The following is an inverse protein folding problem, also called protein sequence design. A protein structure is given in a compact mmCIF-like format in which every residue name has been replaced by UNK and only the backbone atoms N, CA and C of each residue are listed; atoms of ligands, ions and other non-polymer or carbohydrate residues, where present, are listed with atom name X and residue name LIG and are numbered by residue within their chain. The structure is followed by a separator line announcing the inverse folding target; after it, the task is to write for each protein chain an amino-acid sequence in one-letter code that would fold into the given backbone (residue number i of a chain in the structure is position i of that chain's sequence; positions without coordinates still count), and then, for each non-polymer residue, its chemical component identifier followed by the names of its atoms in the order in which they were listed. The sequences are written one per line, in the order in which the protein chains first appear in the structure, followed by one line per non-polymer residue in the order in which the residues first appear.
data_IF_877767819263
#
_entry.id   IF_877767819263
#
_cell.length_a   1.000
_cell.length_b   1.000
_cell.length_c   1.000
_cell.angle_alpha   90.00
_cell.angle_beta   90.00
_cell.angle_gamma   90.00
#
_symmetry.space_group_name_H-M   'P 1'
#
loop_
_entity.id
_entity.type
_entity.pdbx_description
1 polymer ?
#
# COMPACT_ATOMS: atom_id res chain seq x y z
N UNK A 1 2.74 -21.41 8.83
CA UNK A 1 1.77 -21.79 7.58
C UNK A 1 1.87 -21.95 6.17
N UNK A 2 1.05 -22.41 5.46
CA UNK A 2 1.87 -23.15 3.88
C UNK A 2 1.70 -21.41 3.11
N UNK A 3 3.02 -21.48 2.55
CA UNK A 3 3.59 -20.53 1.32
C UNK A 3 2.50 -19.69 0.55
N UNK A 4 1.63 -20.21 -0.17
CA UNK A 4 0.09 -19.87 -0.40
C UNK A 4 -0.47 -18.90 0.71
N UNK A 5 -0.35 -19.35 1.81
CA UNK A 5 -1.35 -18.66 2.96
C UNK A 5 -0.65 -17.14 3.02
N UNK A 6 0.61 -17.09 2.77
CA UNK A 6 1.35 -16.24 3.34
C UNK A 6 1.30 -15.11 2.22
N UNK A 7 1.10 -15.94 0.67
CA UNK A 7 1.40 -15.19 0.00
C UNK A 7 0.05 -14.15 -0.13
N UNK A 8 -1.15 -14.95 0.09
CA UNK A 8 -2.61 -14.65 -0.12
C UNK A 8 -2.78 -13.43 0.68
N UNK A 9 -2.52 -13.29 1.83
CA UNK A 9 -2.40 -12.38 2.80
C UNK A 9 -2.07 -11.45 2.59
N UNK A 10 -0.64 -11.37 2.43
CA UNK A 10 0.06 -9.91 2.44
C UNK A 10 -0.34 -9.43 1.03
N UNK A 11 -0.32 -10.51 -0.31
CA UNK A 11 -0.74 -9.46 -1.68
C UNK A 11 -2.35 -9.27 -1.41
N UNK A 12 -3.28 -9.56 -0.78
CA UNK A 12 -4.91 -8.91 -0.15
C UNK A 12 -4.50 -7.72 0.38
N UNK A 13 -3.51 -7.69 1.34
CA UNK A 13 -3.38 -6.32 2.05
C UNK A 13 -2.68 -5.71 1.17
N UNK A 14 -1.58 -5.99 0.75
CA UNK A 14 -1.21 -4.59 -0.43
C UNK A 14 -2.24 -4.15 -1.11
N UNK A 15 -2.88 -5.23 -2.33
CA UNK A 15 -3.65 -4.40 -3.03
C UNK A 15 -4.81 -3.44 -2.69
N UNK A 16 -5.44 -3.77 -1.23
CA UNK A 16 -6.26 -3.15 -0.74
C UNK A 16 -5.65 -1.36 -0.17
N UNK A 17 -4.48 -1.86 -0.03
CA UNK A 17 -3.94 -0.55 0.98
C UNK A 17 -2.97 0.35 -0.64
N UNK A 18 -2.52 -0.01 -1.47
CA UNK A 18 -2.34 0.42 -2.01
C UNK A 18 -3.76 0.87 -3.41
N UNK A 19 -5.00 0.12 -3.24
CA UNK A 19 -5.89 0.70 -4.02
C UNK A 19 -5.53 1.24 -5.36
N UNK A 20 -5.52 -0.05 -5.91
CA UNK A 20 -4.93 0.76 -7.67
C UNK A 20 -6.14 1.61 -8.16
N UNK A 21 -7.42 0.81 -7.98
CA UNK A 21 -8.50 1.83 -8.80
C UNK A 21 -8.81 3.26 -8.04
N UNK A 22 -9.06 3.28 -6.87
CA UNK A 22 -8.61 4.60 -6.28
C UNK A 22 -7.61 5.52 -6.66
N UNK A 23 -6.29 5.23 -6.73
CA UNK A 23 -5.41 5.50 -7.37
C UNK A 23 -5.60 5.98 -9.14
N UNK A 24 -6.15 5.14 -9.70
CA UNK A 24 -6.59 5.44 -11.38
C UNK A 24 -7.01 7.22 -11.96
N UNK A 25 -7.87 7.61 -10.96
CA UNK A 25 -8.12 8.76 -10.97
C UNK A 25 -7.08 10.47 -10.66
N UNK A 26 -6.20 9.86 -10.08
CA UNK A 26 -5.16 10.59 -9.63
C UNK A 26 -3.79 10.32 -10.90
N UNK A 27 -3.88 9.37 -11.20
CA UNK A 27 -2.87 8.71 -12.02
C UNK A 27 -3.59 9.59 -13.57
N UNK A 28 -4.45 9.52 -13.49
CA UNK A 28 -5.36 10.09 -15.33
C UNK A 28 -4.97 11.71 -15.25
N UNK A 29 -5.32 11.77 -13.73
CA UNK A 29 -5.23 13.75 -13.76
C UNK A 29 -3.73 14.30 -13.69
N UNK A 30 -2.51 13.55 -12.97
CA UNK A 30 -1.74 14.18 -13.11
C UNK A 30 -0.68 14.02 -14.65
N UNK A 31 -1.20 12.86 -15.22
CA UNK A 31 -0.83 12.71 -16.51
C UNK A 31 -1.61 13.07 -17.60
N UNK A 32 -2.43 14.40 -17.19
CA UNK A 32 -3.70 14.34 -18.59
C UNK A 32 -3.05 15.53 -19.30
N UNK A 33 -3.13 15.34 -20.45
CA UNK A 33 -2.01 15.77 -21.75
C UNK A 33 -1.46 14.93 -22.30
N UNK A 34 -0.45 14.26 -21.81
CA UNK A 34 0.46 13.14 -22.14
C UNK A 34 0.00 12.49 -22.93
N UNK A 35 1.43 11.86 -23.67
CA UNK A 35 1.34 10.76 -24.61
C UNK A 35 0.62 9.70 -23.80
N UNK A 36 0.26 8.61 -24.47
CA UNK A 36 -0.20 7.00 -24.12
C UNK A 36 1.22 6.23 -24.12
N UNK A 37 1.97 6.82 -25.07
CA UNK A 37 3.92 6.16 -24.37
C UNK A 37 4.44 6.67 -23.17
N UNK A 38 4.13 7.81 -22.98
CA UNK A 38 4.82 8.33 -21.82
C UNK A 38 3.68 8.17 -20.47
N UNK A 39 2.54 8.10 -20.61
CA UNK A 39 1.79 7.27 -19.74
C UNK A 39 2.09 5.79 -19.42
N UNK A 40 2.18 5.13 -20.07
CA UNK A 40 2.93 3.97 -19.91
C UNK A 40 4.20 3.34 -19.69
N UNK A 41 5.15 4.17 -19.84
CA UNK A 41 6.40 4.42 -19.34
C UNK A 41 6.35 5.19 -17.62
N UNK A 42 5.83 5.35 -17.35
CA UNK A 42 5.58 6.63 -16.01
C UNK A 42 4.65 5.52 -15.09
N UNK A 43 3.72 4.44 -15.50
CA UNK A 43 3.24 3.56 -15.11
C UNK A 43 3.98 2.17 -14.90
N UNK A 44 5.05 2.35 -15.67
CA UNK A 44 6.10 0.99 -15.57
C UNK A 44 7.09 1.29 -14.52
N UNK A 45 7.71 2.71 -14.34
CA UNK A 45 9.01 3.24 -13.84
C UNK A 45 7.66 3.21 -12.34
N UNK A 46 6.88 3.55 -12.23
CA UNK A 46 6.00 3.63 -11.16
C UNK A 46 5.88 2.16 -9.77
N UNK A 47 5.83 1.03 -10.59
CA UNK A 47 5.69 -0.29 -10.14
C UNK A 47 6.56 -0.51 -10.04
N UNK A 48 8.21 -0.20 -10.72
CA UNK A 48 9.21 -0.66 -10.71
C UNK A 48 9.52 0.06 -9.29
N UNK A 49 9.82 1.12 -8.98
CA UNK A 49 10.38 1.75 -8.42
C UNK A 49 9.35 1.88 -6.59
N UNK A 50 7.92 1.07 -6.76
CA UNK A 50 7.09 0.61 -5.20
C UNK A 50 7.67 -0.14 -5.22
N UNK A 51 7.97 -1.33 -5.75
CA UNK A 51 9.03 -3.06 -5.99
C UNK A 51 9.72 -2.31 -5.42
N UNK A 52 10.72 -1.72 -5.40
CA UNK A 52 12.14 -2.11 -4.76
C UNK A 52 11.76 -1.02 -3.49
N UNK A 53 11.32 -0.08 -3.30
CA UNK A 53 10.76 0.38 -1.74
C UNK A 53 10.28 -0.34 -1.04
N UNK A 54 9.07 -1.41 -1.07
CA UNK A 54 8.74 -2.75 -1.11
C UNK A 54 9.31 -3.52 -0.52
N UNK A 55 10.28 -4.02 -1.41
CA UNK A 55 11.63 -5.05 -1.00
C UNK A 55 12.28 -4.90 -0.34
N UNK A 56 13.01 -3.28 -0.29
CA UNK A 56 14.09 -3.14 -0.02
C UNK A 56 13.51 -2.99 1.76
N UNK A 57 12.72 -2.25 1.89
CA UNK A 57 11.63 -2.32 3.61
C UNK A 57 11.58 -3.72 3.96
N UNK A 58 10.88 -4.45 3.06
CA UNK A 58 10.52 -5.96 3.64
C UNK A 58 12.21 -6.76 3.82
N UNK A 59 13.01 -6.53 3.16
CA UNK A 59 14.65 -7.34 3.34
C UNK A 59 15.17 -6.80 4.88
N UNK A 60 15.53 -5.20 4.88
CA UNK A 60 16.08 -4.29 5.80
C UNK A 60 15.01 -3.82 6.78
N UNK A 61 14.01 -4.43 6.90
CA UNK A 61 12.82 -3.97 7.91
C UNK A 61 13.64 -4.47 9.22
N UNK A 62 13.59 -5.37 9.62
CA UNK A 62 14.34 -5.67 10.81
C UNK A 62 15.22 -5.13 11.25
N UNK A 63 16.21 -4.56 10.60
CA UNK A 63 17.51 -3.95 11.19
C UNK A 63 17.16 -2.59 10.94
N UNK A 64 16.48 -1.58 10.16
CA UNK A 64 15.90 -0.66 9.99
C UNK A 64 15.26 -0.08 11.26
N UNK A 65 14.52 -1.45 12.16
CA UNK A 65 13.34 -1.22 13.24
C UNK A 65 14.62 -1.28 14.62
N UNK A 66 15.04 -2.26 14.19
CA UNK A 66 16.14 -2.59 15.91
C UNK A 66 17.59 -1.33 15.73
N UNK A 67 17.32 -0.35 14.68
CA UNK A 67 18.05 0.69 14.37
C UNK A 67 17.63 1.85 15.17
N UNK A 68 16.15 1.94 15.15
CA UNK A 68 15.19 2.93 15.41
C UNK A 68 14.98 2.79 16.91
N UNK A 69 14.88 1.69 17.44
CA UNK A 69 14.56 1.25 18.65
C UNK A 69 12.78 0.80 18.72
N UNK A 70 12.21 0.85 17.32
CA UNK A 70 10.94 0.52 16.87
C UNK A 70 10.66 -1.16 16.92
N UNK A 71 9.23 -1.08 18.46
CA UNK A 71 8.71 -2.26 18.39
C UNK A 71 8.19 -2.71 16.72
N UNK A 72 7.68 -3.90 16.61
CA UNK A 72 6.48 -4.52 15.49
C UNK A 72 5.35 -3.91 16.10
N UNK A 73 4.53 -3.87 17.27
CA UNK A 73 3.85 -3.60 17.91
C UNK A 73 3.09 -2.12 17.84
N UNK A 74 4.74 -1.60 17.56
CA UNK A 74 4.33 0.26 17.63
C UNK A 74 4.27 0.17 16.65
N UNK A 75 4.53 -0.15 15.36
CA UNK A 75 4.24 -0.14 13.81
C UNK A 75 3.01 -0.85 13.33
N UNK A 76 2.40 -1.96 14.14
CA UNK A 76 1.17 -2.50 13.52
C UNK A 76 0.03 -1.17 14.73
N UNK A 77 0.20 -0.62 15.63
CA UNK A 77 -0.73 0.59 15.88
C UNK A 77 -0.45 1.80 15.12
N UNK A 78 0.67 1.85 15.26
CA UNK A 78 1.19 3.24 13.69
C UNK A 78 0.35 3.00 12.28
N UNK A 79 1.06 2.45 12.16
CA UNK A 79 0.49 1.82 10.68
C UNK A 79 -0.85 1.68 10.51
N UNK A 80 -1.49 0.53 11.72
CA UNK A 80 -2.73 0.45 11.79
C UNK A 80 -3.90 1.97 11.61
N UNK A 81 -3.34 2.86 12.26
CA UNK A 81 -3.64 4.93 12.70
C UNK A 81 -3.72 5.00 10.94
N UNK A 82 -2.53 4.94 10.43
CA UNK A 82 -2.51 5.46 9.15
C UNK A 82 -3.14 4.74 8.17
N UNK A 83 -3.86 3.58 8.56
CA UNK A 83 -4.45 3.07 7.33
C UNK A 83 -5.73 3.59 7.32
N UNK A 84 -6.47 3.36 8.69
CA UNK A 84 -7.63 3.93 9.17
C UNK A 84 -7.98 5.34 8.11
N UNK A 85 -7.00 6.05 8.36
CA UNK A 85 -7.33 7.57 8.07
C UNK A 85 -7.54 7.35 6.50
N UNK A 86 -6.75 6.78 5.84
CA UNK A 86 -6.76 6.49 4.62
C UNK A 86 -8.38 6.06 4.20
N UNK A 87 -8.46 5.06 5.07
CA UNK A 87 -9.90 4.30 4.62
C UNK A 87 -10.77 5.07 4.99
N UNK A 88 -11.18 5.79 5.74
CA UNK A 88 -12.56 6.98 6.36
C UNK A 88 -12.45 7.92 5.45
N UNK A 89 -11.12 8.13 4.45
CA UNK A 89 -10.91 9.32 3.34
C UNK A 89 -11.63 8.64 2.03
N UNK A 90 -11.33 7.35 1.99
CA UNK A 90 -11.83 6.43 0.81
C UNK A 90 -13.54 6.85 0.96
N UNK A 91 -13.96 5.95 1.85
CA UNK A 91 -15.08 6.32 2.25
C UNK A 91 -15.76 7.54 2.30
N UNK A 92 -15.65 8.45 2.50
CA UNK A 92 -16.15 9.62 2.87
C UNK A 92 -16.25 10.70 1.23
N UNK A 93 -15.50 10.05 0.76
CA UNK A 93 -15.68 10.43 -0.89
C UNK A 93 -15.01 11.84 -0.61
N UNK A 94 -14.16 12.14 0.02
CA UNK A 94 -13.12 13.34 0.20
C UNK A 94 -12.27 12.73 -1.29
N UNK A 95 -11.73 13.46 -2.00
CA UNK A 95 -11.06 13.34 -2.91
C UNK A 95 -9.79 12.98 -2.64
N UNK A 96 -9.38 11.61 -2.84
CA UNK A 96 -7.98 10.91 -2.01
C UNK A 96 -6.58 11.66 -2.15
N UNK A 97 -6.59 12.50 -1.07
CA UNK A 97 -5.45 13.50 -1.45
C UNK A 97 -4.06 12.96 -0.40
N UNK A 98 -3.69 11.15 -0.92
CA UNK A 98 -2.51 11.10 -0.35
C UNK A 98 -0.91 12.39 -1.27
N UNK A 99 -1.83 13.15 -1.77
CA UNK A 99 -1.18 14.20 -2.53
C UNK A 99 -1.93 15.22 -2.04
N UNK A 100 -1.26 16.30 -1.67
CA UNK A 100 -2.10 17.49 -1.45
C UNK A 100 -2.33 18.66 -2.67
N UNK A 101 -3.67 19.41 -3.04
CA UNK A 101 -3.48 19.46 -4.38
C UNK A 101 -2.31 20.73 -5.00
N UNK A 102 -1.92 21.21 -3.75
CA UNK A 102 -0.21 21.69 -4.24
C UNK A 102 0.74 20.98 -5.29
N UNK A 103 1.07 19.73 -4.50
CA UNK A 103 1.73 18.37 -4.84
C UNK A 103 1.14 17.78 -6.09
N UNK A 104 -0.04 17.97 -6.49
CA UNK A 104 -1.32 17.52 -7.51
C UNK A 104 -0.56 18.85 -8.89
N UNK A 105 -0.49 20.07 -8.22
CA UNK A 105 -0.30 20.92 -9.23
C UNK A 105 1.17 20.77 -9.56
N UNK A 106 2.03 20.95 -8.52
CA UNK A 106 3.50 20.50 -9.02
C UNK A 106 3.68 19.55 -9.86
N UNK A 107 3.16 18.23 -9.68
CA UNK A 107 3.23 16.99 -10.34
C UNK A 107 2.84 17.06 -11.76
N UNK A 108 1.73 18.12 -12.46
CA UNK A 108 1.44 18.26 -13.59
C UNK A 108 2.55 18.67 -14.44
N UNK A 109 3.74 19.94 -13.77
CA UNK A 109 4.70 20.48 -14.11
C UNK A 109 5.57 19.76 -14.60
N UNK A 110 6.10 18.30 -13.63
CA UNK A 110 7.10 17.75 -14.06
C UNK A 110 7.52 16.78 -15.13
N UNK A 111 8.47 16.55 -15.22
CA UNK A 111 8.72 15.52 -16.40
C UNK A 111 8.74 14.14 -16.24
N UNK A 112 8.97 13.71 -14.95
CA UNK A 112 9.01 12.64 -14.38
C UNK A 112 8.12 12.79 -13.10
N UNK A 113 7.35 11.75 -13.22
CA UNK A 113 5.92 11.68 -11.63
C UNK A 113 5.86 10.28 -11.36
N UNK A 114 6.82 9.00 -11.80
CA UNK A 114 7.19 7.74 -11.59
C UNK A 114 7.53 7.93 -10.34
N UNK A 115 8.85 7.99 -9.60
CA UNK A 115 8.62 8.38 -8.54
C UNK A 115 7.82 8.88 -7.27
N UNK A 116 7.63 10.03 -7.43
CA UNK A 116 7.22 11.08 -6.78
C UNK A 116 6.51 11.92 -7.76
N UNK A 117 4.91 11.92 -7.38
CA UNK A 117 4.07 11.30 -6.36
C UNK A 117 3.68 10.02 -6.58
N UNK A 118 3.80 8.82 -7.74
CA UNK A 118 3.34 7.77 -7.70
C UNK A 118 3.54 6.86 -7.23
N UNK A 119 4.93 6.37 -7.29
CA UNK A 119 5.53 5.15 -6.37
C UNK A 119 5.64 5.50 -4.38
N UNK A 120 6.08 7.33 -4.39
CA UNK A 120 6.45 7.42 -3.15
C UNK A 120 5.32 8.75 -3.27
N UNK A 121 4.06 9.31 -2.28
CA UNK A 121 4.05 8.63 -1.35
C UNK A 121 2.55 7.42 -1.33
N UNK A 122 2.05 7.08 -3.25
CA UNK A 122 0.99 6.88 -3.22
C UNK A 122 0.80 5.26 -3.13
N UNK A 123 1.72 4.45 -3.61
CA UNK A 123 1.95 3.02 -3.67
C UNK A 123 2.57 2.30 -2.69
N UNK A 124 4.01 2.94 -2.70
CA UNK A 124 4.74 2.45 -1.25
C UNK A 124 4.40 3.67 -0.49
N UNK A 125 3.78 4.15 -0.03
CA UNK A 125 3.14 4.81 0.98
C UNK A 125 3.47 4.13 2.59
N UNK A 126 2.86 5.31 3.50
CA UNK A 126 3.32 4.45 5.01
C UNK A 126 2.42 3.40 5.14
N UNK A 127 1.23 3.14 4.55
CA UNK A 127 0.11 1.85 4.61
C UNK A 127 0.67 0.48 4.74
N UNK A 128 1.55 0.85 3.03
CA UNK A 128 2.33 -0.25 2.23
C UNK A 128 3.62 -0.56 3.07
N UNK A 129 4.17 0.65 3.53
CA UNK A 129 5.74 0.09 4.17
C UNK A 129 4.88 -0.59 5.76
N UNK A 130 4.39 0.20 6.23
CA UNK A 130 3.89 -0.90 7.97
C UNK A 130 3.07 -2.17 7.67
N UNK A 131 2.83 -2.45 6.23
CA UNK A 131 3.06 -4.02 5.40
C UNK A 131 3.58 -4.99 6.04
N UNK A 132 4.29 -4.33 5.28
CA UNK A 132 5.89 -5.06 4.51
C UNK A 132 6.74 -5.34 5.79
N UNK A 133 6.79 -4.30 6.63
CA UNK A 133 7.64 -4.53 7.85
C UNK A 133 6.84 -5.39 9.09
N UNK A 134 6.04 -5.25 8.81
CA UNK A 134 5.30 -6.24 10.01
C UNK A 134 5.60 -7.19 9.64
N UNK A 135 5.66 -7.99 8.08
CA UNK A 135 5.30 -9.09 8.17
C UNK A 135 7.14 -9.32 8.03
N UNK A 136 7.96 -8.65 7.57
CA UNK A 136 9.07 -8.78 7.71
C UNK A 136 10.01 -9.33 9.26
N UNK A 137 9.27 -8.70 9.98
CA UNK A 137 9.58 -9.08 11.58
C UNK A 137 8.77 -10.56 12.60
N UNK A 138 8.13 -11.36 11.40
CA UNK A 138 7.70 -12.71 12.12
C UNK A 138 8.94 -13.40 12.75
N UNK A 139 8.89 -14.04 13.80
CA UNK A 139 9.43 -14.57 14.19
C UNK A 139 9.48 -16.25 13.09
N UNK A 140 11.33 -16.82 13.31
CA UNK A 140 11.27 -17.88 12.17
C UNK A 140 10.59 -17.93 10.89
N UNK A 141 10.90 -16.72 10.32
CA UNK A 141 10.85 -16.60 8.13
C UNK A 141 11.69 -17.92 7.84
N UNK A 142 11.21 -19.10 7.19
CA UNK A 142 11.62 -19.79 6.31
C UNK A 142 12.16 -19.12 4.71
N UNK A 143 12.86 -19.77 4.14
CA UNK A 143 13.10 -19.12 2.68
C UNK A 143 11.84 -19.48 2.07
N UNK A 144 10.81 -20.27 1.92
CA UNK A 144 9.76 -20.33 1.23
C UNK A 144 8.94 -18.88 1.49
N UNK A 145 9.28 -18.20 2.80
CA UNK A 145 8.01 -17.38 3.57
C UNK A 145 8.63 -15.79 2.54
N UNK A 146 10.09 -15.99 2.34
CA UNK A 146 10.90 -14.75 1.61
C UNK A 146 10.48 -14.57 0.57
N UNK A 147 10.49 -15.58 -0.34
CA UNK A 147 9.83 -16.03 -1.75
C UNK A 147 8.39 -15.68 -1.75
N UNK A 148 7.34 -15.87 -1.06
CA UNK A 148 5.79 -15.88 -1.21
C UNK A 148 5.43 -14.62 -0.87
N UNK A 149 6.41 -14.06 0.06
CA UNK A 149 6.39 -12.27 0.35
C UNK A 149 6.92 -11.55 -1.03
N UNK A 150 7.78 -11.97 -1.27
CA UNK A 150 8.18 -10.84 -2.53
C UNK A 150 7.34 -11.36 -3.69
N UNK A 151 6.86 -12.64 -3.60
CA UNK A 151 6.26 -12.76 -5.20
C UNK A 151 4.75 -11.73 -5.08
N UNK A 152 4.05 -11.70 -3.72
CA UNK A 152 3.29 -11.10 -3.54
C UNK A 152 3.17 -9.83 -3.60
N UNK A 153 4.41 -8.97 -3.33
CA UNK A 153 4.75 -7.61 -3.75
C UNK A 153 4.90 -7.22 -4.89
N UNK A 154 5.61 -8.22 -5.89
CA UNK A 154 6.19 -8.57 -7.17
C UNK A 154 4.35 -8.21 -7.96
N UNK A 155 3.31 -9.42 -7.90
CA UNK A 155 2.02 -9.27 -8.34
C UNK A 155 0.99 -8.03 -7.87
N UNK A 156 1.25 -7.76 -6.59
CA UNK A 156 0.61 -6.43 -6.25
C UNK A 156 1.03 -5.22 -7.20
N UNK A 157 2.67 -4.87 -7.35
CA UNK A 157 3.01 -4.12 -8.08
C UNK A 157 2.25 -4.41 -10.06
N UNK A 158 2.75 -5.53 -10.51
CA UNK A 158 2.27 -5.73 -11.82
C UNK A 158 0.57 -5.65 -12.15
N UNK A 159 0.02 -5.02 -10.87
CA UNK A 159 -1.45 -5.67 -10.87
C UNK A 159 -1.79 -3.92 -11.11
N UNK A 160 -0.63 -3.06 -9.89
CA UNK A 160 -0.89 -1.56 -10.10
C UNK A 160 -0.52 -1.15 -11.97
N UNK A 161 0.48 -1.52 -11.93
CA UNK A 161 1.08 -1.58 -13.59
C UNK A 161 0.29 -1.67 -14.42
N UNK A 162 -0.42 -2.45 -14.26
CA UNK A 162 -1.65 -3.10 -15.38
C UNK A 162 -2.76 -1.98 -15.23
N UNK A 163 -3.26 -1.41 -14.47
CA UNK A 163 -4.54 -0.79 -14.21
C UNK A 163 -3.77 0.95 -14.67
N UNK A 164 -2.81 1.46 -14.40
CA UNK A 164 -2.09 2.24 -14.74
C UNK A 164 -1.95 2.63 -16.51
N UNK A 165 -1.35 1.57 -17.03
CA UNK A 165 -0.77 1.38 -18.19
C UNK A 165 -2.53 1.52 -18.88
N UNK A 166 -3.85 0.42 -18.41
CA UNK A 166 -4.66 0.26 -19.37
C UNK A 166 -5.68 1.46 -18.36
N UNK A 167 -4.85 2.49 -17.74
CA UNK A 167 -6.18 3.82 -17.03
C UNK A 167 -7.17 3.92 -18.07
N UNK A 168 -7.13 4.78 -19.02
CA UNK A 168 -7.95 5.30 -20.09
C UNK A 168 -8.85 4.09 -20.26
N UNK A 169 -9.05 2.46 -20.50
CA UNK A 169 -9.89 1.55 -20.48
C UNK A 169 -10.65 1.23 -19.11
N UNK A 170 -9.69 1.49 -18.41
CA UNK A 170 -10.34 0.99 -16.69
C UNK A 170 -11.28 1.93 -16.46
N UNK A 171 -10.69 3.44 -16.72
CA UNK A 171 -11.60 4.42 -16.17
C UNK A 171 -12.85 4.90 -17.47
N UNK A 172 -13.04 4.57 -18.91
CA UNK A 172 -14.03 4.23 -19.24
C UNK A 172 -15.19 3.29 -18.85
N UNK A 173 -14.71 1.71 -18.46
CA UNK A 173 -15.31 0.65 -18.39
C UNK A 173 -16.20 0.98 -16.72
N UNK A 174 -15.50 1.60 -15.99
CA UNK A 174 -16.22 1.70 -14.58
C UNK A 174 -16.79 2.73 -14.65
N UNK A 175 -16.73 3.79 -15.01
CA UNK A 175 -17.22 5.27 -14.83
C UNK A 175 -16.65 5.78 -13.40
N UNK A 176 -17.65 7.09 -13.60
CA UNK A 176 -16.91 7.83 -12.45
C UNK A 176 -17.78 7.33 -11.16
N UNK A 177 -19.01 6.56 -11.46
CA UNK A 177 -20.33 5.94 -10.56
C UNK A 177 -19.23 4.48 -9.81
N UNK A 178 -18.99 3.74 -10.60
CA UNK A 178 -18.26 2.29 -10.42
C UNK A 178 -17.21 2.94 -9.62
N UNK A 179 -16.03 3.41 -10.35
CA UNK A 179 -14.88 3.83 -9.85
C UNK A 179 -14.80 4.26 -7.76
N UNK A 180 -16.20 5.24 -7.92
CA UNK A 180 -16.44 5.77 -6.40
C UNK A 180 -16.89 4.74 -5.90
N UNK A 181 -17.35 3.81 -6.08
CA UNK A 181 -18.18 2.65 -5.25
C UNK A 181 -17.66 1.72 -4.74
N UNK A 182 -15.98 0.93 -5.67
CA UNK A 182 -15.01 0.56 -5.56
C UNK A 182 -14.57 1.05 -4.45
N UNK A 183 -14.11 2.19 -4.76
CA UNK A 183 -13.08 3.58 -3.27
C UNK A 183 -13.66 2.78 -2.40
N UNK A 184 -15.08 3.46 -1.74
CA UNK A 184 -15.74 3.24 -0.35
C UNK A 184 -15.76 1.65 -0.12
N UNK A 185 -15.91 0.63 -1.16
CA UNK A 185 -15.81 -0.53 -0.40
C UNK A 185 -14.41 -0.90 0.06
N UNK A 186 -13.26 -0.19 -0.97
CA UNK A 186 -12.02 -0.75 -0.53
C UNK A 186 -11.70 0.25 0.56
N UNK A 187 -12.05 1.19 1.15
CA UNK A 187 -11.93 2.17 1.95
C UNK A 187 -12.20 1.04 3.51
N UNK A 188 -13.94 0.62 3.40
CA UNK A 188 -14.50 -0.04 4.26
C UNK A 188 -13.34 -1.35 4.63
N UNK A 189 -12.73 -2.16 4.09
CA UNK A 189 -11.65 -3.01 4.32
C UNK A 189 -10.28 -2.60 5.17
N UNK A 190 -9.84 -1.54 4.15
CA UNK A 190 -9.09 -0.87 4.65
C UNK A 190 -8.96 -0.62 6.50
N UNK A 191 -10.14 0.13 6.93
CA UNK A 191 -10.47 0.36 8.11
C UNK A 191 -10.74 -0.94 8.89
N UNK A 192 -11.29 -2.00 8.33
CA UNK A 192 -11.14 -3.50 8.70
C UNK A 192 -9.35 -3.85 9.16
N UNK A 193 -9.00 -3.79 8.13
CA UNK A 193 -7.01 -4.46 8.23
C UNK A 193 -6.56 -3.26 9.27
N UNK A 194 -6.97 -2.19 9.11
CA UNK A 194 -6.33 -1.11 10.08
C UNK A 194 -6.88 -1.38 11.49
N UNK A 195 -7.90 -1.62 12.12
CA UNK A 195 -8.61 -2.09 13.48
C UNK A 195 -7.58 -3.34 13.86
N UNK A 196 -7.68 -4.27 12.58
CA UNK A 196 -7.24 -5.94 13.17
C UNK A 196 -5.75 -5.49 13.56
N UNK A 197 -4.81 -4.53 12.53
CA UNK A 197 -3.69 -4.20 13.32
C UNK A 197 -3.27 -4.00 14.37
N UNK A 198 -4.26 -2.54 15.17
CA UNK A 198 -4.12 -2.13 16.02
C UNK A 198 -4.59 -2.91 17.14
N UNK A 199 -5.67 -3.78 17.19
CA UNK A 199 -5.94 -4.96 17.98
C UNK A 199 -4.53 -6.03 18.06
N UNK A 200 -3.64 -6.57 17.47
CA UNK A 200 -2.96 -7.03 17.24
C UNK A 200 -1.44 -6.55 17.82
N UNK A 201 -1.37 -5.37 17.33
CA UNK A 201 -0.45 -4.84 18.23
C UNK A 201 -0.51 -4.35 19.52
N UNK A 202 -1.45 -4.23 20.09
CA UNK A 202 -1.58 -3.66 21.11
C UNK A 202 -2.12 -4.72 22.12
N UNK A 203 -2.56 -6.16 21.77
CA UNK A 203 -2.35 -7.40 22.29
C UNK A 203 -0.70 -7.66 22.60
N UNK A 204 -0.01 -7.56 21.31
CA UNK A 204 1.65 -7.62 21.70
C UNK A 204 2.41 -6.53 22.83
N UNK A 205 1.90 -5.83 22.77
CA UNK A 205 2.18 -4.67 24.08
C UNK A 205 1.45 -4.99 25.60
N UNK A 206 0.54 -5.64 25.50
CA UNK A 206 0.29 -5.98 27.19
C UNK A 206 0.60 -7.25 27.07
N UNK A 207 0.95 -8.54 26.00
CA UNK A 207 1.19 -9.64 26.70
C UNK A 207 3.43 -9.23 27.14
N UNK A 208 3.55 -8.49 26.53
CA UNK A 208 5.11 -7.82 26.80
C UNK A 208 5.60 -7.29 27.81
N UNK A 209 3.97 -6.60 28.85
CA UNK A 209 4.05 -5.71 30.12
C UNK A 209 3.79 -6.90 31.23
N UNK A 210 2.99 -8.49 30.84
CA UNK A 210 2.24 -9.74 31.30
C UNK A 210 1.44 -9.35 32.03
N UNK A 211 0.21 -8.34 31.57
CA UNK A 211 -1.08 -8.20 31.61
C UNK A 211 -2.10 -9.00 31.28
N UNK A 212 -2.27 -9.34 30.12
CA UNK A 212 -2.68 -9.87 29.23
C UNK A 212 -1.91 -11.22 28.72
N UNK A 213 -2.23 -12.59 28.57
CA UNK A 213 -2.49 -13.40 26.97
C UNK A 213 -3.30 -13.48 26.30
N UNK A 214 -2.69 -12.81 25.46
CA UNK A 214 -3.51 -13.25 24.11
C UNK A 214 -3.85 -14.44 23.44
N UNK A 215 -4.81 -15.22 23.79
CA UNK A 215 -4.70 -16.58 22.89
C UNK A 215 -5.26 -16.29 21.33
N UNK A 216 -3.93 -16.36 20.65
CA UNK A 216 -4.07 -16.46 18.64
C UNK A 216 -5.23 -17.56 18.73
#
# INVERSE_FOLDING_TARGET
MSPFHEFSIVFAALFVITNPLGNLGVFVSITHGDSEAFKKQQAMKAAFYSFCLLFVFFIAGKYILEFFGITIDGIQIGGGIIIAKIGFSLMSGAKHHTTSKEEQKEAIEMEDVSFCPLAMPMIAGPGGLAVVLSVANKSNMQVSDYISVTCAIAAACIVIWICFRESTLVAKMLGETGMAAITKIMGFILICIAIQMIITGTGGVLEGWGIAKVSS
#
